data_IF_598858768831
#
_entry.id   IF_598858768831
#
_cell.length_a   1.000
_cell.length_b   1.000
_cell.length_c   1.000
_cell.angle_alpha   90.00
_cell.angle_beta   90.00
_cell.angle_gamma   90.00
#
_symmetry.space_group_name_H-M   'P 1'
#
loop_
_entity.id
_entity.type
_entity.pdbx_description
1 polymer ?
#
# COMPACT_ATOMS: atom_id res chain seq x y z
N UNK A 1 12.83 -1.69 -5.34
CA UNK A 1 12.44 -0.83 -4.07
C UNK A 1 11.61 -0.90 -3.26
N UNK A 2 11.87 -0.99 -1.88
CA UNK A 2 11.49 -2.23 -1.34
C UNK A 2 10.55 -1.28 0.66
N UNK A 3 9.11 -1.55 0.21
CA UNK A 3 7.98 -1.39 0.90
C UNK A 3 8.19 -1.77 2.46
N UNK A 4 8.11 -0.61 3.27
CA UNK A 4 7.99 -1.35 5.06
C UNK A 4 6.46 -0.61 5.85
N UNK A 5 5.94 -1.01 6.32
CA UNK A 5 5.10 -0.15 7.49
C UNK A 5 5.70 0.65 8.45
N UNK A 6 4.77 1.90 8.36
CA UNK A 6 5.01 2.58 9.24
C UNK A 6 4.82 2.49 10.44
N UNK A 7 4.94 3.67 11.38
CA UNK A 7 3.95 3.21 13.07
C UNK A 7 2.90 3.55 12.98
N UNK A 8 2.27 2.45 12.50
CA UNK A 8 0.84 2.25 12.51
C UNK A 8 -0.11 2.27 13.91
N UNK A 9 -0.59 2.91 14.60
CA UNK A 9 -1.10 2.62 15.77
C UNK A 9 -2.14 1.40 15.88
N UNK A 10 -3.17 1.44 15.41
CA UNK A 10 -4.20 0.80 14.75
C UNK A 10 -4.47 0.71 13.29
N UNK A 11 -4.98 -0.74 12.81
CA UNK A 11 -5.68 -0.88 11.92
C UNK A 11 -6.93 -2.11 11.96
N UNK A 12 -7.96 -1.42 10.80
CA UNK A 12 -9.36 -2.19 10.81
C UNK A 12 -9.19 -1.91 9.82
N UNK A 13 -9.85 -3.36 9.35
CA UNK A 13 -10.24 -3.76 7.26
C UNK A 13 -11.88 -4.64 7.89
N UNK A 14 -12.78 -3.73 6.81
CA UNK A 14 -13.90 -4.84 6.91
C UNK A 14 -14.03 -5.98 6.19
N UNK A 15 -15.43 -6.44 5.90
CA UNK A 15 -15.43 -7.85 5.04
C UNK A 15 -15.41 -7.31 3.70
N UNK A 16 -15.52 -6.15 3.29
CA UNK A 16 -15.54 -5.58 1.69
C UNK A 16 -13.94 -5.35 1.33
N UNK A 17 -13.26 -5.23 2.38
CA UNK A 17 -11.66 -5.13 2.14
C UNK A 17 -11.19 -3.62 2.32
N UNK A 18 -12.12 -2.31 2.37
CA UNK A 18 -11.94 -1.35 3.06
C UNK A 18 -11.36 -0.95 4.23
N UNK A 19 -9.47 -0.58 4.23
CA UNK A 19 -9.12 -0.32 5.64
C UNK A 19 -8.90 1.05 5.66
N UNK A 20 -9.16 0.76 6.97
CA UNK A 20 -9.09 2.19 7.90
C UNK A 20 -7.92 2.05 9.15
N UNK A 21 -7.13 3.28 8.87
CA UNK A 21 -5.59 3.32 9.89
C UNK A 21 -5.60 4.30 10.54
N UNK A 22 -5.25 4.33 11.69
CA UNK A 22 -4.26 5.20 12.53
C UNK A 22 -3.20 5.65 12.35
N UNK A 23 -2.98 6.20 12.41
CA UNK A 23 -1.16 6.80 12.20
C UNK A 23 -1.23 8.81 13.31
N UNK A 24 -0.52 8.23 14.20
CA UNK A 24 -0.22 9.40 15.30
C UNK A 24 -1.67 9.56 15.54
N UNK A 25 -2.73 10.91 15.10
CA UNK A 25 -3.68 11.39 15.94
C UNK A 25 -4.49 11.00 14.53
N UNK A 26 -3.91 10.67 13.44
CA UNK A 26 -5.17 10.66 12.48
C UNK A 26 -5.63 9.39 11.94
N UNK A 27 -6.81 9.84 11.51
CA UNK A 27 -7.68 8.44 11.00
C UNK A 27 -7.86 8.48 9.93
N UNK A 28 -6.99 7.67 8.65
CA UNK A 28 -7.02 7.78 7.63
C UNK A 28 -7.97 6.28 6.70
N UNK A 29 -8.83 6.55 5.86
CA UNK A 29 -9.43 5.81 4.98
C UNK A 29 -8.59 5.55 4.00
N UNK A 30 -8.76 3.83 3.53
CA UNK A 30 -7.64 3.48 2.32
C UNK A 30 -8.54 3.97 1.23
N UNK A 31 -8.28 3.92 -0.03
CA UNK A 31 -8.82 3.00 -0.92
C UNK A 31 -8.50 1.51 -1.15
N UNK A 32 -9.33 1.26 -2.26
CA UNK A 32 -8.88 -0.71 -2.17
C UNK A 32 -7.34 -0.59 -2.78
N UNK A 33 -7.46 0.19 -3.52
CA UNK A 33 -5.88 0.04 -3.62
C UNK A 33 -5.02 0.26 -2.68
N UNK A 34 -4.88 1.25 -2.45
CA UNK A 34 -3.79 1.57 -0.96
C UNK A 34 -4.18 0.03 -0.03
N UNK A 35 -5.12 -0.27 0.18
CA UNK A 35 -5.59 -1.72 1.33
C UNK A 35 -4.94 -2.63 0.80
N UNK A 36 -4.51 -2.91 -0.61
CA UNK A 36 -4.23 -4.23 -0.82
C UNK A 36 -2.66 -3.92 -0.60
N UNK A 37 -2.16 -2.84 -1.35
CA UNK A 37 -0.36 -2.67 -0.88
C UNK A 37 -0.22 -2.80 0.47
N UNK A 38 -1.20 -2.08 1.73
CA UNK A 38 -0.98 -2.51 3.18
C UNK A 38 -1.12 -4.17 3.62
N UNK A 39 -2.31 -4.48 2.45
CA UNK A 39 -2.10 -6.18 2.83
C UNK A 39 -1.06 -7.07 2.89
N UNK A 40 -0.16 -6.56 2.09
CA UNK A 40 1.21 -6.95 1.41
C UNK A 40 1.74 -6.99 2.22
N UNK A 41 2.37 -6.16 3.28
CA UNK A 41 3.02 -5.64 4.08
C UNK A 41 2.94 -6.26 5.36
N UNK A 42 2.15 -7.34 5.67
CA UNK A 42 1.38 -7.52 7.03
C UNK A 42 2.96 -8.15 7.40
N UNK A 43 3.45 -7.58 8.49
CA UNK A 43 5.13 -8.05 9.21
C UNK A 43 6.36 -8.38 8.97
N UNK A 44 5.95 -7.84 7.27
CA UNK A 44 7.68 -8.23 6.45
C UNK A 44 7.89 -7.25 5.30
N UNK A 45 9.19 -6.35 4.86
CA UNK A 45 9.31 -5.59 3.93
C UNK A 45 8.93 -6.45 2.57
N UNK A 46 8.07 -5.68 1.99
CA UNK A 46 8.20 -6.41 0.46
C UNK A 46 8.46 -5.54 -0.58
N UNK A 47 9.24 -5.91 -1.45
CA UNK A 47 9.68 -5.27 -3.21
C UNK A 47 7.94 -5.01 -3.60
N UNK A 48 8.26 -3.86 -3.84
CA UNK A 48 7.34 -2.85 -4.91
C UNK A 48 6.42 -3.81 -6.29
N UNK A 49 7.49 -4.54 -6.79
CA UNK A 49 7.11 -5.51 -7.99
C UNK A 49 5.95 -6.92 -7.40
N UNK A 50 6.50 -7.41 -6.24
CA UNK A 50 5.96 -8.19 -5.65
C UNK A 50 4.53 -8.08 -5.22
N UNK A 51 4.65 -6.65 -5.13
CA UNK A 51 3.15 -6.26 -4.54
C UNK A 51 2.39 -5.67 -5.92
N UNK A 52 3.31 -5.06 -6.91
CA UNK A 52 2.58 -5.13 -8.45
C UNK A 52 2.18 -6.71 -8.81
N UNK A 53 2.28 -7.60 -9.04
CA UNK A 53 2.04 -9.09 -9.32
C UNK A 53 0.98 -9.35 -8.43
N UNK A 54 0.90 -9.11 -7.06
CA UNK A 54 -0.26 -9.00 -6.01
C UNK A 54 -1.62 -8.15 -6.29
N UNK A 55 -1.30 -7.14 -6.66
CA UNK A 55 -2.29 -6.08 -6.80
C UNK A 55 -2.92 -6.73 -8.41
N UNK A 56 -2.42 -6.82 -9.13
CA UNK A 56 -2.53 -7.12 -10.39
C UNK A 56 -3.26 -8.54 -10.36
N UNK A 57 -2.97 -9.61 -9.88
CA UNK A 57 -3.67 -10.94 -9.46
C UNK A 57 -5.21 -10.68 -8.87
N UNK A 58 -5.18 -9.03 -8.34
CA UNK A 58 -6.84 -8.93 -6.91
C UNK A 58 -7.35 -8.43 -7.48
N UNK A 59 -6.90 -7.21 -8.20
CA UNK A 59 -7.40 -5.94 -8.84
C UNK A 59 -7.72 -5.79 -10.15
N UNK A 60 -7.10 -6.52 -11.05
CA UNK A 60 -6.80 -6.47 -12.21
C UNK A 60 -5.99 -5.15 -13.23
N UNK A 61 -5.62 -5.41 -14.33
CA UNK A 61 -4.66 -4.89 -15.04
C UNK A 61 -4.99 -2.91 -14.72
N UNK A 62 -4.35 -2.02 -14.54
CA UNK A 62 -5.17 -0.82 -14.67
C UNK A 62 -5.17 -0.70 -16.33
N UNK A 63 -6.03 0.86 -16.43
CA UNK A 63 -6.42 1.03 -17.61
C UNK A 63 -5.30 1.16 -18.80
N UNK A 64 -5.30 0.75 -19.96
CA UNK A 64 -4.61 0.93 -20.89
C UNK A 64 -3.68 1.74 -20.99
N UNK A 65 -3.60 3.07 -20.63
CA UNK A 65 -3.08 4.12 -20.56
C UNK A 65 -1.85 4.54 -19.59
N UNK A 66 -2.16 3.37 -18.51
CA UNK A 66 -1.78 3.93 -17.08
C UNK A 66 -0.45 2.93 -16.89
N UNK A 67 1.26 2.82 -17.06
CA UNK A 67 1.56 1.87 -16.50
C UNK A 67 1.50 1.17 -14.72
N UNK A 68 1.11 0.22 -14.34
CA UNK A 68 0.62 -0.69 -13.43
C UNK A 68 1.86 0.24 -12.35
N UNK A 69 3.03 0.07 -12.54
CA UNK A 69 4.32 0.25 -11.75
C UNK A 69 4.48 2.13 -11.72
N UNK A 70 3.91 2.51 -12.24
CA UNK A 70 3.38 4.07 -11.90
C UNK A 70 2.49 4.70 -11.22
N UNK A 71 1.38 3.83 -11.73
CA UNK A 71 0.14 4.24 -10.59
C UNK A 71 0.90 3.46 -9.31
N UNK A 72 1.13 2.23 -8.53
CA UNK A 72 1.27 1.85 -7.22
C UNK A 72 2.42 3.11 -6.93
N UNK A 73 3.44 2.84 -7.47
CA UNK A 73 4.58 4.06 -6.94
C UNK A 73 4.58 5.55 -6.01
N UNK A 74 3.08 6.28 -7.17
CA UNK A 74 2.24 7.23 -6.72
C UNK A 74 2.01 7.03 -5.44
N UNK A 75 0.59 5.70 -5.62
CA UNK A 75 0.47 5.25 -4.30
C UNK A 75 1.42 4.99 -3.47
N UNK A 76 2.27 3.87 -3.23
CA UNK A 76 3.09 4.05 -2.03
C UNK A 76 3.91 5.72 -2.00
N UNK A 77 3.89 6.01 -2.46
CA UNK A 77 4.39 7.57 -2.15
C UNK A 77 3.63 8.31 -1.41
N UNK A 78 2.78 8.56 -1.74
CA UNK A 78 1.40 8.84 -0.90
C UNK A 78 1.33 8.48 0.38
N UNK A 79 0.95 6.73 0.48
CA UNK A 79 1.10 6.59 1.63
C UNK A 79 2.52 6.76 2.89
N UNK A 80 3.43 6.83 1.78
CA UNK A 80 4.95 7.17 2.33
C UNK A 80 4.97 8.82 3.06
N UNK A 81 4.30 9.84 2.32
CA UNK A 81 4.02 10.83 2.68
C UNK A 81 3.13 11.29 3.91
N UNK A 82 2.04 10.15 4.12
CA UNK A 82 1.25 10.09 5.40
C UNK A 82 1.74 9.31 6.60
N UNK A 83 3.27 8.37 6.36
CA UNK A 83 3.45 7.87 7.44
C UNK A 83 2.73 6.39 7.57
N UNK A 84 1.72 6.03 6.69
CA UNK A 84 2.00 4.53 6.97
C UNK A 84 2.47 3.52 6.21
N UNK A 85 3.71 3.95 5.27
CA UNK A 85 4.17 3.43 4.89
C UNK A 85 5.91 4.04 4.86
N UNK A 86 6.86 2.78 4.88
CA UNK A 86 8.37 3.60 4.16
C UNK A 86 8.73 3.01 2.95
N UNK A 87 9.14 3.85 2.11
CA UNK A 87 9.77 3.39 1.30
C UNK A 87 11.75 3.28 1.54
N UNK A 88 11.97 1.99 1.54
CA UNK A 88 13.87 2.08 1.77
C UNK A 88 14.60 1.29 0.03
N UNK A 89 15.57 2.06 -0.09
CA UNK A 89 16.18 1.47 -1.31
C UNK A 89 16.64 0.03 -1.00
N UNK A 90 16.83 -1.19 -1.74
CA UNK A 90 18.03 -2.21 -1.32
C UNK A 90 19.12 -1.66 -1.33
N UNK A 91 19.58 -2.47 -0.20
CA UNK A 91 21.48 -2.12 -0.08
C UNK A 91 21.69 -3.52 -1.08
#
# INVERSE_FOLDING_TARGET
>A
MRLVLGDLKDQYTDGDGVTVVMVGQRVLLLSPLASEILRCLSGTPVELESVATHVRAVLGEPPTNVAAEVLLQAVARDLAGSGIIRIVSPT
#
